data_IF_400733991099
#
_entry.id   IF_400733991099
#
_cell.length_a   1.000
_cell.length_b   1.000
_cell.length_c   1.000
_cell.angle_alpha   90.00
_cell.angle_beta   90.00
_cell.angle_gamma   90.00
#
_symmetry.space_group_name_H-M   'P 1'
#
loop_
_entity.id
_entity.type
_entity.pdbx_description
1 polymer ?
#
# COMPACT_ATOMS: atom_id res chain seq x y z
N UNK A 1 9.45 5.88 12.28
CA UNK A 1 8.54 5.41 11.75
C UNK A 1 8.94 4.31 10.99
N UNK A 2 8.10 2.66 11.54
CA UNK A 2 8.23 1.63 10.83
C UNK A 2 7.41 0.72 10.45
N UNK A 3 6.81 0.33 9.49
CA UNK A 3 5.88 -0.57 9.25
C UNK A 3 6.18 -2.17 8.58
N UNK A 4 5.13 -3.16 8.48
CA UNK A 4 5.30 -4.43 7.70
C UNK A 4 4.43 -4.21 6.65
N UNK A 5 4.99 -4.66 5.30
CA UNK A 5 4.73 -4.76 3.91
C UNK A 5 3.45 -5.86 4.08
N UNK A 6 2.33 -5.85 3.41
CA UNK A 6 1.84 -6.75 2.99
C UNK A 6 0.63 -6.91 3.95
N UNK A 7 0.22 -5.47 3.92
CA UNK A 7 -1.12 -5.34 5.21
C UNK A 7 -1.62 -4.56 4.32
N UNK A 8 -3.18 -3.93 4.85
CA UNK A 8 -4.15 -3.26 4.73
C UNK A 8 -4.68 -3.40 2.86
N UNK A 9 -4.94 -4.87 2.63
CA UNK A 9 -5.18 -4.61 1.48
C UNK A 9 -6.59 -4.32 1.30
N UNK A 10 -7.31 -3.79 -0.03
CA UNK A 10 -8.58 -3.81 0.02
C UNK A 10 -8.98 -4.58 -1.20
N UNK A 11 -8.35 -5.37 -1.94
CA UNK A 11 -8.62 -6.38 -2.36
C UNK A 11 -7.62 -7.89 -2.23
N UNK A 12 -7.42 -8.48 -3.17
CA UNK A 12 -5.60 -9.47 -3.13
C UNK A 12 -6.00 -10.53 -2.13
N UNK A 13 -7.66 -11.27 -1.80
CA UNK A 13 -8.14 -11.75 -0.94
C UNK A 13 -9.22 -11.19 0.35
N UNK A 14 -8.84 -9.95 0.59
CA UNK A 14 -9.38 -9.33 1.38
C UNK A 14 -11.31 -8.95 1.23
N UNK A 15 -11.39 -9.50 -0.05
CA UNK A 15 -12.53 -9.08 -0.62
C UNK A 15 -12.97 -10.49 -1.13
N UNK A 16 -13.98 -10.76 -0.83
CA UNK A 16 -14.61 -12.08 -1.19
C UNK A 16 -14.60 -12.05 -3.10
N UNK A 17 -14.33 -12.62 -3.79
CA UNK A 17 -14.29 -12.81 -5.21
C UNK A 17 -15.34 -14.20 -5.73
N UNK A 18 -15.62 -13.72 -6.71
CA UNK A 18 -16.83 -14.55 -7.93
C UNK A 18 -15.89 -14.90 -9.10
N UNK A 19 -15.82 -16.17 -8.96
CA UNK A 19 -15.12 -17.40 -9.96
C UNK A 19 -15.83 -17.96 -10.64
N UNK A 20 -16.37 -18.45 -11.83
CA UNK A 20 -17.17 -19.28 -12.50
C UNK A 20 -18.13 -19.37 -11.84
N UNK A 21 -19.07 -18.20 -11.45
CA UNK A 21 -20.28 -18.37 -10.55
C UNK A 21 -19.86 -18.80 -9.00
N UNK A 22 -18.89 -19.46 -8.39
CA UNK A 22 -18.26 -19.99 -7.22
C UNK A 22 -18.27 -18.73 -6.61
N UNK A 23 -18.81 -18.50 -5.23
CA UNK A 23 -17.88 -17.41 -4.47
C UNK A 23 -16.56 -18.00 -3.52
N UNK A 24 -15.31 -17.11 -3.50
CA UNK A 24 -14.24 -17.77 -2.93
C UNK A 24 -14.21 -16.78 -1.69
N UNK A 25 -14.29 -16.83 -0.25
CA UNK A 25 -14.73 -16.10 0.60
C UNK A 25 -13.18 -15.59 1.10
N UNK A 26 -13.31 -14.37 1.62
CA UNK A 26 -12.00 -13.74 1.85
C UNK A 26 -11.70 -13.88 3.61
N UNK A 27 -10.50 -13.62 3.53
CA UNK A 27 -9.51 -13.55 4.42
C UNK A 27 -9.38 -12.17 5.37
N UNK A 28 -10.50 -11.81 6.27
CA UNK A 28 -9.92 -10.25 6.87
C UNK A 28 -9.17 -9.80 7.23
N UNK A 29 -8.06 -10.86 7.54
CA UNK A 29 -6.77 -10.56 8.20
C UNK A 29 -6.23 -9.62 7.14
N UNK A 30 -6.27 -9.90 6.09
CA UNK A 30 -5.26 -9.45 5.06
C UNK A 30 -6.33 -7.76 4.54
N UNK A 31 -7.49 -7.34 4.64
CA UNK A 31 -8.00 -5.94 5.35
C UNK A 31 -7.29 -5.35 6.46
N UNK A 32 -6.74 -5.64 7.44
CA UNK A 32 -6.27 -5.15 8.27
C UNK A 32 -4.81 -4.80 8.32
N UNK A 33 -4.58 -3.48 9.04
CA UNK A 33 -3.30 -2.80 9.32
C UNK A 33 -3.50 -1.74 7.85
N UNK A 34 -2.37 -1.42 7.43
CA UNK A 34 -2.33 -0.25 6.35
C UNK A 34 -1.12 -0.56 5.24
N UNK A 35 -1.59 0.08 4.20
CA UNK A 35 -0.74 -0.22 3.03
C UNK A 35 -0.01 0.75 2.56
N UNK A 36 1.41 0.84 3.32
CA UNK A 36 1.74 2.42 3.38
C UNK A 36 2.34 3.10 2.39
N UNK A 37 2.33 2.30 1.21
CA UNK A 37 3.15 2.58 -0.44
C UNK A 37 1.88 4.21 -0.72
N UNK A 38 0.70 4.06 -0.45
CA UNK A 38 -0.33 4.93 -0.73
C UNK A 38 0.53 6.63 0.18
N UNK A 39 1.18 6.20 1.39
CA UNK A 39 1.78 7.37 2.00
C UNK A 39 3.30 7.99 1.31
N UNK A 40 4.01 7.13 0.81
CA UNK A 40 5.13 7.53 -0.24
C UNK A 40 5.54 8.80 -0.72
N UNK A 41 6.46 9.49 -0.93
CA UNK A 41 6.29 10.49 -1.66
C UNK A 41 6.55 10.21 -2.80
N UNK A 42 5.61 10.77 -3.38
CA UNK A 42 5.34 11.24 -5.20
C UNK A 42 6.59 12.00 -5.68
N UNK A 43 6.99 11.49 -6.74
CA UNK A 43 7.88 12.21 -7.39
C UNK A 43 7.25 13.89 -8.39
N UNK A 44 7.90 14.85 -7.42
CA UNK A 44 7.37 16.04 -7.85
C UNK A 44 7.35 16.36 -9.67
N UNK A 45 7.74 15.67 -10.02
CA UNK A 45 8.16 15.94 -11.50
C UNK A 45 7.17 15.05 -12.69
N UNK A 46 7.48 13.01 -12.35
CA UNK A 46 6.35 12.49 -13.01
C UNK A 46 4.46 12.44 -12.45
N UNK A 47 4.80 12.97 -10.84
CA UNK A 47 3.24 12.62 -10.76
C UNK A 47 2.40 11.80 -10.46
N UNK A 48 3.16 10.62 -10.79
CA UNK A 48 2.43 9.79 -10.99
C UNK A 48 2.92 8.01 -10.44
N UNK A 49 4.25 8.65 -10.05
CA UNK A 49 4.92 7.41 -9.30
C UNK A 49 5.49 7.70 -7.81
N UNK A 50 6.29 7.10 -7.56
CA UNK A 50 7.06 7.01 -6.12
C UNK A 50 8.74 8.27 -7.12
N UNK A 51 9.13 7.76 -5.78
CA UNK A 51 11.19 8.82 -6.26
C UNK A 51 11.38 7.47 -6.94
N UNK A 52 12.70 8.17 -7.91
CA UNK A 52 13.60 7.00 -8.63
C UNK A 52 14.98 6.92 -8.43
N UNK A 53 15.27 6.25 -8.17
CA UNK A 53 16.94 6.61 -8.52
C UNK A 53 17.31 6.47 -9.89
N UNK A 54 18.27 8.23 -9.89
CA UNK A 54 18.51 8.20 -11.32
C UNK A 54 19.97 7.81 -11.69
N UNK A 55 20.57 6.68 -11.39
CA UNK A 55 21.68 5.85 -11.23
C UNK A 55 21.39 4.42 -11.65
N UNK A 56 20.61 4.14 -10.82
CA UNK A 56 20.11 2.42 -10.53
C UNK A 56 19.02 2.20 -11.63
N UNK A 57 18.38 3.21 -11.67
CA UNK A 57 16.72 3.00 -11.86
C UNK A 57 15.91 2.41 -11.18
N UNK A 58 16.05 2.18 -9.98
CA UNK A 58 15.21 1.25 -8.59
C UNK A 58 13.90 2.39 -8.16
N UNK A 59 13.21 1.95 -7.69
CA UNK A 59 11.60 2.70 -7.29
C UNK A 59 12.32 2.65 -5.72
N UNK A 60 12.29 4.26 -5.33
CA UNK A 60 12.43 4.08 -3.86
C UNK A 60 11.29 4.33 -2.74
N UNK A 61 10.91 3.21 -1.76
CA UNK A 61 10.63 3.06 -0.71
C UNK A 61 10.63 3.07 0.58
N UNK A 62 12.05 4.02 0.62
CA UNK A 62 12.57 4.20 1.98
C UNK A 62 12.35 6.07 2.40
N UNK A 63 12.76 6.36 3.51
CA UNK A 63 13.13 7.91 3.88
C UNK A 63 12.31 9.18 3.26
N UNK A 64 11.09 8.44 3.21
CA UNK A 64 9.46 9.09 3.28
C UNK A 64 8.97 9.86 4.25
N UNK A 65 9.42 11.24 4.29
CA UNK A 65 8.84 11.87 5.53
C UNK A 65 7.28 11.72 6.06
N UNK A 66 7.35 11.73 6.87
CA UNK A 66 5.56 11.35 7.45
C UNK A 66 5.49 12.11 8.31
N UNK A 67 3.76 12.69 8.60
CA UNK A 67 3.24 13.06 9.76
C UNK A 67 2.15 12.29 9.82
N UNK A 68 2.14 11.68 11.54
CA UNK A 68 1.46 11.00 11.68
C UNK A 68 0.10 11.47 12.77
N UNK A 69 -1.05 11.44 12.83
CA UNK A 69 -2.18 12.44 12.85
C UNK A 69 -2.68 11.04 13.80
N UNK A 70 -3.37 11.64 14.72
CA UNK A 70 -4.28 10.87 15.79
C UNK A 70 -5.87 10.72 15.00
N UNK A 71 -6.33 9.30 14.62
CA UNK A 71 -8.21 9.72 14.04
C UNK A 71 -8.64 8.85 14.94
N UNK A 72 -10.34 9.71 15.50
CA UNK A 72 -10.81 8.80 16.52
C UNK A 72 -11.22 7.53 15.85
N UNK A 73 -11.37 6.44 17.19
CA UNK A 73 -11.85 5.29 16.86
C UNK A 73 -13.05 5.41 16.34
#
# INVERSE_FOLDING_TARGET
MAFSLGHGHWAYGSNDVVIDGETVLSDPRRAGGIHANAAMRLDPILKNTGLVDTVGGSAVFYQSQVKLIRVPA
#
